data_IF_938940501246
#
_entry.id   IF_938940501246
#
_cell.length_a   1.000
_cell.length_b   1.000
_cell.length_c   1.000
_cell.angle_alpha   90.00
_cell.angle_beta   90.00
_cell.angle_gamma   90.00
#
_symmetry.space_group_name_H-M   'P 1'
#
loop_
_entity.id
_entity.type
_entity.pdbx_description
1 polymer ?
#
# COMPACT_ATOMS: atom_id res chain seq x y z
N UNK A 1 1.43 -10.08 -1.46
CA UNK A 1 1.49 -8.24 -1.23
C UNK A 1 2.37 -7.75 -2.35
N UNK A 2 2.40 -7.29 -3.35
CA UNK A 2 3.91 -6.67 -4.06
C UNK A 2 3.35 -5.22 -4.37
N UNK A 3 4.75 -5.23 -3.25
CA UNK A 3 4.07 -3.44 -2.70
C UNK A 3 5.21 -2.69 -4.02
N UNK A 4 4.53 -1.84 -4.43
CA UNK A 4 4.38 -0.67 -5.36
C UNK A 4 4.65 -1.12 -6.91
N UNK A 5 3.90 -2.66 -7.19
CA UNK A 5 4.60 -3.06 -8.57
C UNK A 5 3.10 -2.39 -9.26
N UNK A 6 3.46 -1.65 -10.15
CA UNK A 6 2.73 -1.32 -10.98
C UNK A 6 2.66 -2.07 -13.13
N UNK A 7 1.79 -1.59 -13.65
CA UNK A 7 1.25 -2.46 -14.54
C UNK A 7 3.03 -2.03 -15.24
N UNK A 8 3.17 -0.88 -15.68
CA UNK A 8 4.37 -0.39 -16.03
C UNK A 8 5.59 -1.22 -15.61
N UNK A 9 6.03 -1.54 -14.64
CA UNK A 9 6.82 -2.60 -13.94
C UNK A 9 7.39 -4.15 -14.66
N UNK A 10 5.68 -4.58 -14.69
CA UNK A 10 5.44 -5.80 -15.00
C UNK A 10 5.48 -5.56 -16.60
N UNK A 11 4.87 -5.27 -17.07
CA UNK A 11 5.41 -5.08 -18.63
C UNK A 11 6.32 -5.14 -19.20
N UNK A 12 7.53 -3.93 -18.71
CA UNK A 12 8.68 -4.05 -18.53
C UNK A 12 9.85 -5.23 -18.33
N UNK A 13 9.76 -6.05 -17.58
CA UNK A 13 10.02 -6.11 -16.62
C UNK A 13 10.33 -8.63 -16.99
N UNK A 14 11.21 -9.07 -17.20
CA UNK A 14 11.30 -10.35 -17.37
C UNK A 14 10.81 -11.00 -16.27
N UNK A 15 9.16 -11.49 -16.36
CA UNK A 15 8.91 -12.41 -14.89
C UNK A 15 7.94 -13.60 -15.83
N UNK A 16 9.18 -14.63 -16.10
CA UNK A 16 8.20 -15.43 -17.24
C UNK A 16 6.94 -16.37 -16.22
N UNK A 17 7.55 -16.69 -14.84
CA UNK A 17 6.26 -17.30 -14.32
C UNK A 17 5.04 -16.23 -13.92
N UNK A 18 5.13 -15.41 -13.69
CA UNK A 18 4.06 -14.30 -14.02
C UNK A 18 3.54 -14.30 -15.28
N UNK A 19 4.53 -14.00 -16.19
CA UNK A 19 3.83 -14.37 -17.65
C UNK A 19 2.94 -15.62 -17.91
N UNK A 20 3.42 -16.89 -17.37
CA UNK A 20 2.69 -17.75 -17.87
C UNK A 20 1.55 -18.31 -17.03
N UNK A 21 1.42 -17.59 -15.75
CA UNK A 21 -0.20 -17.60 -14.69
C UNK A 21 -0.70 -16.54 -15.60
N UNK A 22 -0.48 -15.46 -15.92
CA UNK A 22 -1.59 -14.73 -16.83
C UNK A 22 -1.84 -15.34 -17.31
N UNK A 23 -1.47 -16.73 -18.85
CA UNK A 23 -2.33 -17.10 -19.48
C UNK A 23 -3.06 -18.34 -19.17
N UNK A 24 -2.29 -18.81 -18.02
CA UNK A 24 -2.79 -19.90 -17.33
C UNK A 24 -3.90 -19.84 -16.55
N UNK A 25 -3.40 -18.56 -15.73
CA UNK A 25 -4.43 -18.18 -14.24
C UNK A 25 -5.34 -17.01 -15.02
N UNK A 26 -5.74 -16.61 -14.05
CA UNK A 26 -6.41 -14.92 -14.26
C UNK A 26 -5.42 -14.05 -14.10
N UNK A 27 -5.51 -12.81 -15.27
CA UNK A 27 -4.51 -11.49 -14.85
C UNK A 27 -5.69 -10.77 -15.92
N UNK A 28 -5.74 -9.45 -14.95
CA UNK A 28 -6.32 -8.23 -14.88
C UNK A 28 -5.55 -7.23 -14.70
N UNK A 29 -5.88 -5.73 -15.50
CA UNK A 29 -5.41 -4.75 -15.04
C UNK A 29 -6.56 -4.02 -13.99
N UNK A 30 -6.34 -3.64 -12.74
CA UNK A 30 -7.22 -3.06 -12.07
C UNK A 30 -6.38 -1.90 -11.07
N UNK A 31 -7.30 -1.07 -10.61
CA UNK A 31 -6.90 -0.13 -9.69
C UNK A 31 -6.96 0.02 -8.36
N UNK A 32 -5.82 0.45 -8.05
CA UNK A 32 -5.60 0.35 -6.65
C UNK A 32 -6.57 1.81 -5.93
N UNK A 33 -7.06 1.07 -4.72
CA UNK A 33 -7.97 2.47 -4.06
C UNK A 33 -7.49 3.70 -3.87
N UNK A 34 -8.19 4.44 -3.38
CA UNK A 34 -7.61 5.92 -2.87
C UNK A 34 -7.99 6.17 -1.34
N UNK A 35 -6.94 6.70 -1.09
CA UNK A 35 -5.35 7.04 -1.42
C UNK A 35 -4.62 5.60 -2.08
N UNK A 36 -3.82 5.96 -2.83
CA UNK A 36 -3.07 4.84 -3.49
C UNK A 36 -1.48 5.05 -2.49
N UNK A 37 -2.24 4.35 -0.99
CA UNK A 37 -0.64 4.30 -0.01
C UNK A 37 -0.72 2.72 0.42
N UNK A 38 -0.07 2.54 1.32
CA UNK A 38 0.47 1.37 1.46
C UNK A 38 -0.43 0.96 2.55
N UNK A 39 -0.87 1.39 3.65
CA UNK A 39 -1.56 1.02 5.05
C UNK A 39 -3.29 1.01 4.11
N UNK A 40 -3.65 1.87 3.46
CA UNK A 40 -5.23 2.08 2.57
C UNK A 40 -5.15 0.65 2.26
N UNK A 41 -4.32 0.51 1.00
CA UNK A 41 -4.67 -0.64 0.39
C UNK A 41 -4.25 -1.95 0.84
N UNK A 42 -3.21 -2.11 1.20
CA UNK A 42 -3.04 -3.10 2.11
C UNK A 42 -3.96 -3.87 3.43
N UNK A 43 -4.73 -3.33 3.85
CA UNK A 43 -5.80 -3.30 4.61
C UNK A 43 -7.39 -3.37 4.09
N UNK A 44 -7.15 -2.62 2.50
CA UNK A 44 -8.66 -3.13 1.64
C UNK A 44 -8.34 -4.45 1.99
N UNK A 45 -6.98 -5.36 0.90
CA UNK A 45 -6.48 -6.60 0.50
C UNK A 45 -7.18 -7.47 1.18
N UNK A 46 -6.66 -7.30 2.82
CA UNK A 46 -7.17 -8.09 4.06
C UNK A 46 -8.19 -8.34 4.44
N UNK A 47 -8.91 -7.40 4.55
CA UNK A 47 -10.20 -7.33 4.72
C UNK A 47 -11.50 -7.28 4.07
N UNK A 48 -11.02 -7.22 2.54
CA UNK A 48 -11.76 -7.71 1.34
C UNK A 48 -13.51 -6.75 1.57
N UNK A 49 -13.05 -5.29 2.27
CA UNK A 49 -13.59 -4.11 2.24
C UNK A 49 -12.79 -2.75 2.00
N UNK A 50 -13.62 -1.51 1.86
CA UNK A 50 -13.41 -0.55 1.42
C UNK A 50 -13.12 0.07 2.85
N UNK A 51 -12.31 1.72 2.49
CA UNK A 51 -11.75 2.21 4.12
C UNK A 51 -13.16 3.34 4.90
N UNK A 52 -13.94 3.13 4.24
CA UNK A 52 -15.61 3.38 4.91
C UNK A 52 -15.68 2.45 5.63
N UNK A 53 -15.21 1.26 5.71
CA UNK A 53 -15.52 -0.05 6.50
C UNK A 53 -14.58 -0.74 7.53
N UNK A 54 -13.47 -1.00 6.86
CA UNK A 54 -12.00 -0.85 7.19
C UNK A 54 -11.42 0.10 8.24
N UNK A 55 -11.84 1.06 8.23
CA UNK A 55 -11.49 2.65 8.83
C UNK A 55 -10.03 3.21 8.53
N UNK A 56 -8.97 2.44 7.83
CA UNK A 56 -7.67 2.76 7.17
C UNK A 56 -7.33 3.35 5.83
N UNK A 57 -7.52 4.92 6.09
CA UNK A 57 -7.54 5.84 5.19
C UNK A 57 -6.38 6.55 4.78
N UNK A 58 -5.07 6.10 5.38
CA UNK A 58 -3.87 6.68 4.79
C UNK A 58 -2.76 5.88 6.06
N UNK A 59 -1.69 6.97 5.98
CA UNK A 59 -0.71 6.02 6.66
C UNK A 59 -0.84 7.18 8.15
N UNK A 60 -1.03 7.60 8.15
CA UNK A 60 -2.03 8.60 9.16
C UNK A 60 -2.96 9.50 9.06
N UNK A 61 -3.56 10.05 10.06
CA UNK A 61 -4.94 10.96 10.60
C UNK A 61 -4.54 12.02 11.54
N UNK A 62 -4.73 13.17 11.65
CA UNK A 62 -5.22 13.58 13.08
C UNK A 62 -6.48 13.02 13.24
N UNK A 63 -6.46 12.72 14.43
CA UNK A 63 -7.73 12.93 15.58
C UNK A 63 -8.12 13.79 16.52
N UNK A 64 -8.87 14.00 16.26
CA UNK A 64 -9.68 15.67 17.01
C UNK A 64 -10.10 15.07 18.41
N UNK A 65 -10.45 13.80 18.86
CA UNK A 65 -10.77 13.06 20.15
C UNK A 65 -9.61 13.34 20.93
N UNK A 66 -8.54 13.44 20.70
CA UNK A 66 -7.53 13.84 21.58
C UNK A 66 -6.21 14.63 20.70
N UNK A 67 -7.01 15.27 19.97
CA UNK A 67 -6.01 16.62 19.00
C UNK A 67 -4.71 16.04 18.63
N UNK A 68 -4.27 15.25 18.02
CA UNK A 68 -2.82 14.89 17.68
C UNK A 68 -2.98 13.60 16.61
N UNK A 69 -1.63 13.96 15.68
CA UNK A 69 -1.32 12.73 14.96
C UNK A 69 -1.55 11.70 15.20
N UNK A 70 -2.05 10.35 14.30
CA UNK A 70 -1.84 8.98 14.62
C UNK A 70 -1.76 8.34 13.73
N UNK A 71 -0.43 7.49 13.77
CA UNK A 71 -0.32 6.57 12.90
C UNK A 71 -1.11 5.53 12.66
N UNK A 72 -1.72 4.83 11.24
CA UNK A 72 -2.57 3.95 11.05
C UNK A 72 -1.84 2.69 10.55
N UNK A 73 -0.96 2.09 12.05
CA UNK A 73 -0.37 0.97 12.05
C UNK A 73 -0.25 0.22 13.31
N UNK A 74 -1.83 -0.06 14.16
CA UNK A 74 -2.50 -0.61 15.23
C UNK A 74 -3.61 -0.81 14.19
N UNK A 75 -3.69 -2.39 14.95
CA UNK A 75 -5.22 -3.56 14.59
C UNK A 75 -6.23 -3.11 15.13
N UNK A 76 -5.82 -2.02 16.29
CA UNK A 76 -6.91 -1.46 17.05
C UNK A 76 -7.86 -0.65 16.26
N UNK A 77 -7.18 -0.27 15.17
CA UNK A 77 -7.87 0.92 13.87
C UNK A 77 -8.76 0.46 13.38
N UNK A 78 -8.81 -1.15 12.68
CA UNK A 78 -9.53 -2.25 11.88
C UNK A 78 -10.84 -2.17 12.61
N UNK A 79 -11.62 -1.69 11.43
CA UNK A 79 -12.97 -1.68 12.23
C UNK A 79 -13.72 -2.97 11.77
N UNK A 80 -12.98 -3.94 10.45
CA UNK A 80 -13.57 -4.99 9.74
C UNK A 80 -12.76 -6.35 10.13
N UNK A 81 -13.39 -7.44 10.22
CA UNK A 81 -11.94 -8.43 10.71
C UNK A 81 -11.62 -9.00 9.27
N UNK A 82 -9.81 -9.21 9.10
CA UNK A 82 -8.83 -9.76 8.16
C UNK A 82 -9.50 -10.71 7.82
N UNK A 83 -8.72 -11.31 6.71
CA UNK A 83 -8.40 -12.65 6.35
C UNK A 83 -7.97 -13.37 7.32
N UNK A 84 -7.43 -13.05 7.86
CA UNK A 84 -6.25 -14.13 8.91
C UNK A 84 -7.37 -14.52 10.16
N UNK A 85 -8.09 -13.29 10.84
CA UNK A 85 -9.45 -13.67 11.54
C UNK A 85 -10.52 -14.74 10.88
N UNK A 86 -10.82 -14.48 9.74
CA UNK A 86 -12.08 -14.98 8.84
C UNK A 86 -11.28 -16.40 8.64
N UNK A 87 -9.85 -16.30 8.01
CA UNK A 87 -9.73 -18.10 8.03
C UNK A 87 -9.34 -19.11 9.13
N UNK A 88 -9.43 -18.22 10.63
CA UNK A 88 -9.23 -18.83 12.33
C UNK A 88 -10.48 -19.29 12.40
N UNK A 89 -11.81 -18.52 11.73
CA UNK A 89 -12.73 -19.26 12.44
C UNK A 89 -13.28 -20.79 11.51
N UNK A 90 -12.25 -20.80 10.21
CA UNK A 90 -12.43 -22.22 9.66
C UNK A 90 -11.03 -23.47 10.44
N UNK A 91 -10.53 -22.66 11.30
CA UNK A 91 -9.13 -23.53 11.77
C UNK A 91 -8.30 -23.97 10.40
N UNK A 92 -7.85 -22.15 9.97
CA UNK A 92 -6.71 -22.68 8.81
C UNK A 92 -5.91 -21.66 10.03
N UNK A 93 -4.63 -22.44 9.99
CA UNK A 93 -3.16 -21.57 10.89
C UNK A 93 -2.50 -20.64 9.53
N UNK A 94 -2.46 -19.66 10.12
CA UNK A 94 -2.16 -18.18 8.82
C UNK A 94 -0.77 -17.77 9.45
N UNK A 95 0.08 -17.38 8.99
CA UNK A 95 1.51 -16.50 8.87
C UNK A 95 1.58 -15.32 7.79
N UNK A 96 1.98 -14.00 8.68
CA UNK A 96 2.87 -13.38 8.09
C UNK A 96 4.17 -13.06 7.68
N UNK A 97 4.69 -12.88 7.21
CA UNK A 97 6.38 -12.36 6.68
C UNK A 97 6.18 -11.24 5.54
N UNK A 98 6.73 -10.07 6.45
CA UNK A 98 6.91 -8.63 5.92
C UNK A 98 8.28 -8.34 6.14
N UNK A 99 8.50 -7.32 4.67
CA UNK A 99 9.60 -6.12 4.58
C UNK A 99 9.25 -4.83 5.72
N UNK A 100 8.00 -4.77 5.80
CA UNK A 100 7.48 -3.47 6.68
C UNK A 100 7.29 -4.40 7.67
N UNK A 101 8.03 -3.59 9.60
CA UNK A 101 7.43 -3.63 10.14
C UNK A 101 6.23 -3.35 10.76
N UNK A 102 5.74 -1.87 10.13
CA UNK A 102 4.37 -1.91 10.24
C UNK A 102 2.85 -2.96 9.94
N UNK A 103 3.44 -3.78 8.93
CA UNK A 103 2.20 -4.75 8.81
C UNK A 103 2.01 -5.26 9.96
N UNK A 104 3.10 -5.66 10.77
CA UNK A 104 3.16 -6.93 11.79
C UNK A 104 1.67 -6.41 12.90
N UNK A 105 1.68 -5.41 13.64
CA UNK A 105 0.84 -4.86 14.47
C UNK A 105 -0.41 -4.28 14.00
N UNK A 106 -0.59 -4.34 12.64
CA UNK A 106 -1.47 -3.81 12.06
C UNK A 106 -2.72 -5.17 11.83
N UNK A 107 -1.95 -6.11 11.23
CA UNK A 107 -2.82 -7.23 10.63
C UNK A 107 -2.41 -8.64 11.36
N UNK A 108 -1.95 -8.66 12.35
CA UNK A 108 -1.02 -10.14 13.18
C UNK A 108 -2.50 -10.52 13.98
N UNK A 109 -3.82 -10.22 13.98
CA UNK A 109 -4.94 -10.70 14.83
C UNK A 109 -5.39 -12.00 13.53
N UNK A 110 -5.33 -12.80 14.40
CA UNK A 110 -5.67 -13.88 13.89
C UNK A 110 -4.76 -14.49 13.33
N UNK A 111 -3.57 -14.30 13.54
CA UNK A 111 -2.45 -15.16 12.98
C UNK A 111 -1.81 -16.16 13.95
N UNK A 112 -1.04 -16.89 13.75
CA UNK A 112 0.17 -17.73 14.87
C UNK A 112 1.37 -17.35 14.90
N UNK A 113 1.58 -16.87 13.83
CA UNK A 113 2.93 -16.00 13.54
C UNK A 113 2.92 -14.88 12.45
N UNK A 114 3.74 -13.68 12.93
CA UNK A 114 3.90 -12.46 12.02
C UNK A 114 5.33 -12.03 12.48
N UNK A 115 6.07 -11.85 11.19
CA UNK A 115 7.28 -11.52 11.08
C UNK A 115 6.91 -10.70 10.21
N UNK A 116 8.04 -9.29 10.85
CA UNK A 116 8.36 -8.02 10.33
C UNK A 116 10.16 -8.01 10.38
N UNK A 117 10.31 -7.39 9.18
CA UNK A 117 11.95 -7.28 8.97
C UNK A 117 12.90 -6.86 9.99
N UNK A 118 12.45 -5.68 10.55
CA UNK A 118 12.91 -4.10 11.61
C UNK A 118 12.91 -5.17 13.07
N UNK A 119 12.20 -6.25 13.44
CA UNK A 119 12.11 -6.44 14.33
C UNK A 119 11.58 -8.06 14.16
N UNK A 120 12.16 -8.92 13.84
CA UNK A 120 11.98 -10.28 13.63
C UNK A 120 12.00 -11.00 14.99
N UNK A 121 11.92 -12.01 15.51
CA UNK A 121 11.82 -12.98 16.17
C UNK A 121 13.22 -13.63 16.60
N UNK A 122 14.08 -13.79 17.74
CA UNK A 122 15.55 -14.15 17.91
C UNK A 122 15.58 -15.35 16.77
N UNK A 123 14.78 -16.81 17.42
CA UNK A 123 14.56 -17.98 16.78
C UNK A 123 14.58 -17.41 15.20
N UNK A 124 14.18 -16.55 14.27
CA UNK A 124 14.10 -16.30 13.18
C UNK A 124 15.20 -15.76 12.54
N UNK A 125 15.84 -14.90 13.32
CA UNK A 125 17.11 -14.29 13.30
C UNK A 125 18.01 -15.68 13.43
N UNK A 126 18.35 -16.87 14.19
CA UNK A 126 18.96 -17.45 14.17
C UNK A 126 19.02 -18.49 13.21
N UNK A 127 17.47 -19.13 12.65
CA UNK A 127 17.78 -19.74 11.35
C UNK A 127 18.01 -18.95 9.85
N UNK A 128 17.71 -17.86 10.11
CA UNK A 128 17.71 -17.02 8.42
C UNK A 128 18.84 -16.14 8.71
N UNK A 129 19.53 -15.98 9.47
CA UNK A 129 20.30 -14.76 9.85
C UNK A 129 19.75 -13.42 9.82
N UNK A 130 20.24 -11.98 10.53
CA UNK A 130 20.27 -10.90 10.55
C UNK A 130 19.54 -10.51 9.15
N UNK A 131 18.43 -9.94 9.36
CA UNK A 131 17.86 -9.25 8.06
C UNK A 131 18.69 -7.84 7.51
N UNK A 132 18.49 -7.90 6.12
CA UNK A 132 18.93 -6.37 5.71
C UNK A 132 17.97 -5.37 6.06
N UNK A 133 18.91 -4.11 5.35
CA UNK A 133 18.12 -3.23 6.08
C UNK A 133 16.74 -2.80 5.12
N UNK A 134 15.99 -2.24 5.87
CA UNK A 134 14.19 -2.00 4.64
C UNK A 134 14.76 -1.39 3.79
N UNK A 135 15.91 -0.33 3.61
CA UNK A 135 16.04 0.37 2.07
C UNK A 135 17.24 -0.32 1.80
N UNK A 136 16.81 -1.76 1.28
CA UNK A 136 17.36 -2.54 0.38
C UNK A 136 16.71 -3.16 -1.06
N UNK A 137 16.95 -3.79 -1.52
CA UNK A 137 16.07 -5.33 -2.29
C UNK A 137 16.31 -6.08 -1.58
N UNK A 138 17.67 -6.64 -0.94
CA UNK A 138 17.41 -7.73 0.11
C UNK A 138 16.99 -7.88 0.85
N UNK A 139 15.93 -7.10 1.62
CA UNK A 139 15.14 -7.44 2.45
C UNK A 139 14.00 -8.05 1.69
N UNK A 140 13.94 -7.82 0.97
CA UNK A 140 12.70 -8.90 -0.41
C UNK A 140 12.38 -10.06 -0.37
N UNK A 141 14.24 -10.52 -0.60
CA UNK A 141 14.50 -11.59 -1.02
C UNK A 141 14.69 -12.22 0.53
N UNK A 142 14.99 -11.66 1.38
CA UNK A 142 14.96 -12.47 3.46
C UNK A 142 13.93 -12.83 3.64
N UNK A 143 12.46 -12.09 2.99
CA UNK A 143 11.31 -12.09 3.24
C UNK A 143 11.14 -13.74 2.67
N UNK A 144 11.48 -13.78 0.73
CA UNK A 144 10.92 -15.00 0.14
C UNK A 144 11.43 -15.77 0.64
N UNK A 145 12.64 -16.08 1.18
CA UNK A 145 13.56 -17.48 1.39
C UNK A 145 12.66 -17.84 3.04
N UNK A 146 11.94 -16.96 4.13
CA UNK A 146 11.67 -17.52 4.94
C UNK A 146 10.14 -18.40 4.48
N UNK A 147 9.97 -17.72 3.20
CA UNK A 147 8.27 -17.79 2.86
C UNK A 147 8.54 -19.39 2.23
N UNK A 148 9.78 -19.07 1.34
CA UNK A 148 9.93 -20.82 0.75
C UNK A 148 10.24 -21.87 1.74
N UNK A 149 10.69 -21.57 2.66
CA UNK A 149 10.58 -22.55 4.10
C UNK A 149 9.93 -22.76 4.61
N UNK A 150 8.86 -21.78 4.94
CA UNK A 150 7.39 -22.24 5.65
C UNK A 150 6.50 -22.91 4.75
N UNK A 151 6.54 -23.04 2.81
CA UNK A 151 5.61 -23.69 1.99
C UNK A 151 6.82 -24.84 2.53
N UNK A 152 7.89 -25.46 2.22
CA UNK A 152 8.37 -26.49 2.10
C UNK A 152 8.51 -27.47 3.30
N UNK A 153 8.18 -26.53 4.52
CA UNK A 153 8.34 -27.21 5.97
C UNK A 153 7.90 -27.02 7.39
N UNK A 154 6.19 -26.13 6.86
CA UNK A 154 5.49 -25.70 7.78
C UNK A 154 3.90 -26.08 7.09
N UNK A 155 3.95 -27.67 6.62
CA UNK A 155 2.48 -27.52 6.23
C UNK A 155 0.87 -27.74 6.63
N UNK A 156 1.26 -27.18 7.92
CA UNK A 156 -0.15 -26.69 8.93
C UNK A 156 -0.48 -25.70 8.40
N UNK A 157 0.24 -24.58 7.58
CA UNK A 157 0.13 -23.11 7.26
C UNK A 157 -0.90 -23.19 6.24
N UNK A 158 -1.69 -23.21 6.02
CA UNK A 158 -3.05 -22.90 5.36
C UNK A 158 -2.89 -21.75 4.89
N UNK A 159 -2.51 -20.34 4.89
CA UNK A 159 -2.70 -19.32 4.65
C UNK A 159 -1.14 -18.58 4.83
N UNK A 160 -0.64 -18.11 3.98
CA UNK A 160 0.67 -17.28 4.24
C UNK A 160 0.62 -15.76 3.46
N UNK A 161 0.95 -15.16 4.07
CA UNK A 161 0.76 -13.80 3.61
C UNK A 161 2.25 -13.04 3.54
N UNK A 162 2.55 -12.68 2.25
CA UNK A 162 3.64 -12.58 2.28
C UNK A 162 3.50 -11.05 2.00
N UNK A 163 4.57 -9.66 2.33
CA UNK A 163 4.52 -9.04 1.79
C UNK A 163 6.01 -7.88 1.84
N UNK A 164 5.94 -7.71 0.24
CA UNK A 164 7.87 -7.02 0.42
C UNK A 164 7.84 -5.23 0.56
N UNK A 165 8.47 -5.04 0.36
CA UNK A 165 8.61 -3.24 0.28
C UNK A 165 8.93 -2.57 -1.03
N UNK A 166 8.36 -1.68 -1.52
CA UNK A 166 8.11 -0.63 -2.29
C UNK A 166 9.83 0.66 -2.67
N UNK A 167 10.69 0.01 -2.06
CA UNK A 167 11.71 0.84 -1.94
C UNK A 167 12.38 0.53 -3.11
N UNK A 168 12.63 -0.67 -3.82
CA UNK A 168 13.25 -0.64 -5.39
C UNK A 168 12.62 0.16 -6.03
N UNK A 169 11.19 0.45 -6.61
CA UNK A 169 10.48 1.37 -7.10
C UNK A 169 11.04 2.87 -6.81
N UNK A 170 10.92 3.16 -5.66
CA UNK A 170 11.21 4.33 -5.24
C UNK A 170 12.75 4.91 -5.46
N UNK A 171 13.38 3.89 -5.88
CA UNK A 171 14.93 4.45 -6.74
C UNK A 171 15.10 3.84 -8.03
N UNK A 172 14.28 3.42 -8.56
CA UNK A 172 14.62 2.79 -9.96
C UNK A 172 13.27 2.53 -10.63
N UNK A 173 13.49 3.52 -11.97
CA UNK A 173 12.28 3.55 -13.27
C UNK A 173 12.43 1.79 -13.60
N UNK A 174 10.93 1.68 -13.90
CA UNK A 174 10.52 0.52 -14.43
C UNK A 174 11.98 -0.37 -15.47
N UNK A 175 12.40 0.75 -16.77
CA UNK A 175 13.56 0.64 -17.23
C UNK A 175 15.03 0.38 -16.66
N UNK A 176 15.04 0.65 -15.62
CA UNK A 176 15.95 0.46 -15.16
C UNK A 176 16.74 -0.81 -14.84
N UNK A 177 18.00 -1.43 -15.25
CA UNK A 177 18.39 -2.65 -14.59
C UNK A 177 18.23 -3.17 -13.35
N UNK A 178 18.35 -2.52 -12.42
CA UNK A 178 18.23 -2.45 -10.97
C UNK A 178 16.59 -2.99 -10.51
N UNK A 179 15.60 -2.62 -11.46
CA UNK A 179 14.08 -2.83 -11.33
C UNK A 179 14.07 -4.35 -12.22
N UNK A 180 14.57 -4.57 -13.60
CA UNK A 180 14.76 -5.72 -14.04
C UNK A 180 15.29 -7.21 -13.27
N UNK A 181 16.34 -6.83 -12.20
CA UNK A 181 16.94 -7.39 -11.92
C UNK A 181 16.22 -8.49 -10.26
N UNK A 182 15.76 -6.97 -9.86
CA UNK A 182 15.05 -7.21 -9.04
C UNK A 182 13.30 -7.88 -9.01
N UNK A 183 12.72 -7.91 -10.19
CA UNK A 183 11.31 -8.29 -10.53
C UNK A 183 11.80 -9.64 -10.74
N UNK A 184 13.22 -10.20 -11.89
CA UNK A 184 13.39 -11.72 -11.88
C UNK A 184 13.76 -11.96 -11.02
N UNK A 185 13.88 -11.51 -9.86
CA UNK A 185 14.73 -12.18 -8.39
C UNK A 185 13.15 -12.50 -7.87
N UNK A 186 12.45 -11.76 -7.93
CA UNK A 186 11.00 -12.00 -7.32
C UNK A 186 10.25 -13.25 -8.16
N UNK A 187 10.06 -12.93 -9.23
CA UNK A 187 9.80 -13.89 -9.87
C UNK A 187 10.15 -15.12 -9.94
N UNK A 188 12.12 -15.59 -9.96
CA UNK A 188 12.26 -17.02 -9.57
C UNK A 188 11.65 -17.77 -8.07
N UNK A 189 11.94 -16.81 -7.35
CA UNK A 189 11.03 -17.33 -5.64
C UNK A 189 9.24 -17.45 -6.22
N UNK A 190 8.58 -16.74 -6.80
CA UNK A 190 7.20 -17.60 -6.97
C UNK A 190 7.38 -18.51 -7.94
N UNK A 191 8.62 -19.02 -8.97
CA UNK A 191 8.45 -20.42 -9.36
C UNK A 191 8.85 -21.48 -8.48
N UNK A 192 9.77 -21.52 -7.84
CA UNK A 192 10.01 -22.38 -6.68
C UNK A 192 8.78 -22.23 -5.74
N UNK A 193 8.19 -21.32 -5.04
CA UNK A 193 6.93 -21.69 -4.46
C UNK A 193 6.14 -22.59 -4.97
N UNK A 194 6.15 -22.62 -6.33
CA UNK A 194 5.33 -23.16 -6.92
C UNK A 194 5.27 -24.84 -7.10
N UNK A 195 6.90 -24.96 -7.53
CA UNK A 195 7.51 -26.26 -7.29
C UNK A 195 7.70 -27.21 -6.36
N UNK A 196 7.18 -26.19 -4.77
CA UNK A 196 7.80 -26.39 -3.41
C UNK A 196 6.58 -27.47 -3.27
N UNK A 197 4.99 -26.81 -3.90
CA UNK A 197 3.73 -27.24 -3.41
C UNK A 197 2.92 -26.85 -4.54
N UNK A 198 3.05 -27.82 -5.47
CA UNK A 198 1.72 -27.72 -6.58
C UNK A 198 0.46 -27.30 -6.13
N UNK A 199 -0.32 -27.45 -5.07
CA UNK A 199 -1.52 -27.35 -4.71
C UNK A 199 -1.50 -25.65 -4.37
N UNK A 200 -0.70 -24.93 -4.38
CA UNK A 200 -0.60 -23.55 -3.79
C UNK A 200 -1.82 -22.83 -4.86
N UNK A 201 -2.53 -22.31 -4.28
CA UNK A 201 -3.16 -21.41 -4.74
C UNK A 201 -2.41 -19.67 -4.57
N UNK A 202 -2.14 -19.22 -5.76
CA UNK A 202 -1.14 -17.69 -5.84
C UNK A 202 -2.73 -16.40 -5.80
N UNK A 203 -2.90 -15.43 -5.07
CA UNK A 203 -3.68 -13.96 -4.92
C UNK A 203 -2.24 -13.10 -4.94
N UNK A 204 -2.20 -12.65 -5.80
CA UNK A 204 -1.16 -11.30 -6.66
C UNK A 204 -1.63 -10.43 -6.44
N UNK A 205 -1.73 -9.26 -5.69
CA UNK A 205 -2.00 -7.91 -5.87
C UNK A 205 -0.91 -7.19 -5.35
N UNK A 206 -0.33 -5.98 -6.17
CA UNK A 206 -0.11 -4.34 -5.87
C UNK A 206 -1.06 -3.28 -5.11
N UNK A 207 -0.37 -3.12 -4.03
CA UNK A 207 -1.43 -2.08 -3.45
C UNK A 207 -1.63 -0.89 -3.85
N UNK A 208 -0.29 -0.16 -5.11
CA UNK A 208 -0.04 0.73 -5.72
C UNK A 208 0.84 0.57 -6.81
N UNK A 209 1.14 1.70 -7.66
CA UNK A 209 2.43 1.75 -8.44
C UNK A 209 2.78 3.02 -8.31
N UNK A 210 3.95 3.25 -8.61
CA UNK A 210 5.06 4.43 -8.77
C UNK A 210 5.31 5.20 -9.74
N UNK A 211 5.09 6.58 -9.52
CA UNK A 211 5.72 7.40 -10.73
C UNK A 211 6.35 8.36 -10.20
N UNK A 212 7.16 8.67 -11.57
CA UNK A 212 8.48 9.91 -10.93
C UNK A 212 7.55 11.30 -10.66
N UNK A 213 8.24 12.12 -9.76
CA UNK A 213 7.41 13.26 -9.37
C UNK A 213 8.68 14.66 -9.27
N UNK A 214 8.49 15.79 -10.08
CA UNK A 214 9.06 17.09 -10.17
C UNK A 214 9.30 18.21 -9.04
N UNK A 215 7.87 18.23 -8.59
CA UNK A 215 8.36 19.00 -7.55
C UNK A 215 7.14 18.61 -6.22
N UNK A 216 7.84 19.15 -5.03
CA UNK A 216 7.17 19.31 -3.97
C UNK A 216 6.39 20.68 -3.68
N UNK A 217 4.90 20.50 -3.48
CA UNK A 217 4.00 21.44 -2.72
C UNK A 217 3.90 21.57 -1.32
N UNK A 218 4.59 22.60 -0.47
CA UNK A 218 3.82 22.50 1.03
C UNK A 218 2.52 23.33 0.92
N UNK A 219 1.47 22.70 0.86
CA UNK A 219 0.23 23.20 1.43
C UNK A 219 -0.02 23.89 2.42
N UNK A 220 0.62 23.45 3.91
CA UNK A 220 0.65 24.60 4.75
C UNK A 220 0.98 26.05 4.32
N UNK A 221 2.17 26.34 3.76
CA UNK A 221 3.27 27.84 3.53
C UNK A 221 1.92 27.83 2.30
N UNK A 222 1.31 27.65 1.44
CA UNK A 222 0.22 27.70 0.59
C UNK A 222 -0.63 28.46 1.51
N UNK A 223 -1.79 27.49 2.42
CA UNK A 223 -2.66 28.39 3.37
C UNK A 223 -2.56 29.28 3.85
N UNK A 224 -1.31 29.20 4.93
CA UNK A 224 -0.71 30.45 6.01
C UNK A 224 -0.47 31.89 4.87
N UNK A 225 0.37 31.34 3.79
CA UNK A 225 0.35 32.66 2.79
C UNK A 225 -1.26 33.62 2.75
N UNK A 226 -2.07 32.82 2.21
CA UNK A 226 -3.09 33.29 1.88
C UNK A 226 -4.38 33.31 2.93
N UNK A 227 -3.77 33.23 4.37
CA UNK A 227 -4.51 33.51 5.73
C UNK A 227 -5.72 32.66 6.43
N UNK A 228 -5.72 31.76 5.74
CA UNK A 228 -6.28 30.83 5.91
C UNK A 228 -5.93 29.71 7.25
N UNK A 229 -7.00 30.21 8.05
CA UNK A 229 -6.83 29.47 9.42
C UNK A 229 -6.99 27.91 9.52
N UNK A 230 -5.84 26.91 9.64
CA UNK A 230 -5.64 25.77 9.39
C UNK A 230 -5.34 25.31 11.06
N UNK A 231 -5.92 23.81 11.36
CA UNK A 231 -4.62 22.82 12.48
C UNK A 231 -3.60 22.14 11.62
N UNK A 232 -3.54 21.65 10.57
CA UNK A 232 -2.83 20.90 9.71
C UNK A 232 -3.09 20.51 8.25
N UNK A 233 -2.00 20.15 7.27
CA UNK A 233 -2.07 19.74 6.22
C UNK A 233 -1.34 18.28 6.60
N UNK A 234 -1.42 17.38 5.67
CA UNK A 234 -1.18 16.20 5.94
C UNK A 234 -1.14 15.19 5.01
N UNK A 235 -0.05 15.01 3.98
CA UNK A 235 -0.08 13.74 3.37
C UNK A 235 -0.61 12.43 3.47
N UNK A 236 -0.78 11.94 2.82
CA UNK A 236 -1.73 10.64 3.21
C UNK A 236 -0.46 9.73 3.05
N UNK A 237 0.63 10.15 2.79
CA UNK A 237 1.69 9.04 2.59
C UNK A 237 2.67 9.31 3.96
N UNK A 238 2.36 10.44 4.74
CA UNK A 238 3.04 10.59 5.86
C UNK A 238 2.93 9.29 7.19
N UNK A 239 4.38 8.87 6.99
CA UNK A 239 4.42 7.87 7.93
C UNK A 239 6.16 7.78 8.67
N UNK A 240 6.38 7.26 9.99
CA UNK A 240 6.89 6.74 10.52
C UNK A 240 8.41 6.33 9.80
N UNK A 241 8.55 6.09 9.00
CA UNK A 241 9.35 5.39 7.79
C UNK A 241 9.35 6.69 6.85
N UNK A 242 10.47 7.86 6.61
CA UNK A 242 10.16 8.68 5.89
C UNK A 242 11.49 8.56 4.75
N UNK A 243 12.19 7.79 5.32
CA UNK A 243 13.88 8.31 4.30
C UNK A 243 13.97 7.91 3.16
N UNK A 244 12.86 7.15 2.55
CA UNK A 244 13.25 7.18 0.86
C UNK A 244 11.67 7.85 0.46
N UNK A 245 10.91 8.13 0.53
CA UNK A 245 9.66 9.21 -0.05
C UNK A 245 9.40 10.56 1.27
N UNK A 246 10.25 10.99 2.16
CA UNK A 246 10.00 11.87 2.75
C UNK A 246 8.80 12.58 3.23
N UNK A 247 7.74 11.43 3.52
CA UNK A 247 6.32 11.47 3.13
C UNK A 247 5.67 12.60 2.63
N UNK A 248 6.68 12.63 1.41
CA UNK A 248 5.59 13.03 0.40
C UNK A 248 4.87 12.02 -0.69
N UNK A 249 3.53 12.67 -0.87
CA UNK A 249 2.56 11.62 -1.62
C UNK A 249 1.89 12.57 -2.39
N UNK A 250 0.98 11.85 -3.16
CA UNK A 250 -0.40 12.37 -4.27
C UNK A 250 -1.47 12.87 -3.78
N UNK A 251 -1.72 12.79 -2.43
CA UNK A 251 -2.92 13.17 -2.04
C UNK A 251 -2.41 13.89 -0.48
N UNK A 252 -3.36 14.59 -0.09
CA UNK A 252 -3.33 15.29 1.40
C UNK A 252 -4.58 16.09 1.61
N UNK A 253 -4.65 15.39 3.26
CA UNK A 253 -5.82 15.95 3.79
C UNK A 253 -5.62 17.64 4.33
N UNK A 254 -6.34 18.33 4.15
CA UNK A 254 -6.64 19.71 5.16
C UNK A 254 -7.71 19.38 6.37
N UNK A 255 -7.02 19.94 7.44
CA UNK A 255 -7.90 19.84 8.67
C UNK A 255 -7.89 21.01 9.22
N UNK A 256 -9.04 22.11 9.13
CA UNK A 256 -9.16 23.52 9.39
C UNK A 256 -9.54 23.38 11.11
N UNK A 257 -8.89 24.63 11.43
CA UNK A 257 -9.66 25.15 13.03
C UNK A 257 -11.10 24.98 13.14
N UNK A 258 -11.88 25.36 11.95
CA UNK A 258 -13.45 25.78 12.03
C UNK A 258 -13.88 25.43 10.66
N UNK A 259 -14.75 24.17 10.67
CA UNK A 259 -15.57 24.03 9.66
C UNK A 259 -16.27 25.26 8.60
N UNK A 260 -16.33 26.17 9.15
CA UNK A 260 -16.87 27.35 8.53
C UNK A 260 -16.10 28.19 7.73
N UNK A 261 -14.56 27.62 7.85
CA UNK A 261 -13.72 28.14 6.96
C UNK A 261 -13.28 27.28 5.45
N UNK A 262 -14.61 25.94 5.32
CA UNK A 262 -14.01 25.56 3.92
C UNK A 262 -14.47 26.06 2.82
N UNK A 263 -15.40 27.22 2.79
CA UNK A 263 -15.91 27.81 1.34
C UNK A 263 -14.54 28.35 0.60
N UNK A 264 -13.37 29.25 1.71
CA UNK A 264 -12.78 30.04 2.28
C UNK A 264 -11.47 29.59 1.85
N UNK A 265 -11.61 27.97 2.35
CA UNK A 265 -9.84 27.33 1.86
C UNK A 265 -10.02 26.86 0.41
N UNK A 266 -11.29 26.68 -0.05
CA UNK A 266 -11.74 26.15 -1.43
C UNK A 266 -11.56 27.39 -2.35
N UNK A 267 -11.75 28.49 -2.00
CA UNK A 267 -11.63 29.02 -3.08
C UNK A 267 -10.38 29.95 -3.12
N UNK A 268 -9.69 29.88 -2.45
CA UNK A 268 -8.56 29.60 -2.52
C UNK A 268 -7.35 28.98 -2.77
N UNK A 269 -7.75 27.59 -2.92
CA UNK A 269 -6.99 26.51 -3.26
C UNK A 269 -6.92 26.21 -4.96
N UNK A 270 -8.24 26.39 -5.23
CA UNK A 270 -8.79 26.37 -6.41
C UNK A 270 -7.88 27.29 -7.49
N UNK A 271 -7.42 28.15 -7.53
CA UNK A 271 -6.26 28.55 -8.36
C UNK A 271 -4.57 27.93 -7.96
N UNK A 272 -4.47 26.87 -7.32
CA UNK A 272 -3.59 26.34 -7.35
C UNK A 272 -3.18 24.78 -7.95
N UNK A 273 -2.31 25.43 -9.25
CA UNK A 273 -2.68 24.67 -10.52
C UNK A 273 -1.88 23.27 -9.92
N UNK A 274 -1.13 22.96 -9.33
CA UNK A 274 -0.58 21.61 -8.52
C UNK A 274 -1.69 20.81 -8.10
N UNK A 275 -2.66 21.22 -7.84
CA UNK A 275 -3.85 20.34 -7.43
C UNK A 275 -4.90 20.43 -8.67
N UNK A 276 -4.96 18.31 -8.61
CA UNK A 276 -5.98 18.35 -9.98
C UNK A 276 -7.31 17.75 -9.66
N UNK A 277 -7.16 17.39 -8.06
CA UNK A 277 -8.28 17.56 -7.40
C UNK A 277 -8.90 18.11 -6.03
N UNK A 278 -9.77 18.67 -5.84
CA UNK A 278 -10.28 19.33 -4.41
C UNK A 278 -11.95 18.55 -3.76
N UNK A 279 -11.65 17.63 -3.35
CA UNK A 279 -13.36 17.34 -3.06
C UNK A 279 -13.37 17.93 -1.24
N UNK A 280 -14.88 18.06 -0.54
CA UNK A 280 -15.01 18.29 0.83
C UNK A 280 -14.95 16.73 1.35
N UNK A 281 -14.78 16.54 2.40
CA UNK A 281 -14.91 15.36 3.32
C UNK A 281 -15.73 14.29 3.37
N UNK A 282 -17.03 15.08 3.09
CA UNK A 282 -18.63 14.22 2.90
C UNK A 282 -18.51 13.59 1.20
N UNK A 283 -17.79 14.26 0.43
CA UNK A 283 -17.71 14.11 -1.15
C UNK A 283 -16.56 13.20 -1.83
N UNK A 284 -15.02 13.56 -0.59
CA UNK A 284 -14.29 12.42 -0.58
C UNK A 284 -14.69 11.33 -0.06
N UNK A 285 -15.33 11.03 0.97
CA UNK A 285 -16.05 9.91 1.90
C UNK A 285 -17.15 8.91 0.91
N UNK A 286 -17.94 9.49 0.04
CA UNK A 286 -18.75 8.79 -0.70
C UNK A 286 -17.90 8.70 -2.14
N UNK A 287 -17.22 9.19 -2.66
CA UNK A 287 -16.20 9.24 -4.07
C UNK A 287 -15.56 7.62 -3.99
N UNK A 288 -14.85 7.59 -2.73
CA UNK A 288 -13.35 7.15 -2.45
C UNK A 288 -13.73 6.13 -1.38
N UNK A 289 -15.06 6.05 -0.58
CA UNK A 289 -15.24 4.92 0.10
C UNK A 289 -13.90 5.02 1.36
N UNK A 290 -14.39 6.17 1.69
CA UNK A 290 -13.25 6.71 2.78
C UNK A 290 -14.39 6.74 4.25
N UNK A 291 -13.48 6.42 5.58
CA UNK A 291 -14.01 7.29 6.74
C UNK A 291 -14.01 8.62 6.92
N UNK A 292 -15.11 8.90 7.40
CA UNK A 292 -15.04 10.55 6.85
C UNK A 292 -14.68 10.96 8.63
N UNK A 293 -14.58 10.31 9.50
CA UNK A 293 -14.01 10.06 10.89
C UNK A 293 -12.27 10.71 10.81
N UNK A 294 -11.82 9.98 9.74
CA UNK A 294 -10.37 9.53 9.78
C UNK A 294 -9.79 10.37 8.52
N UNK A 295 -10.84 11.40 7.74
CA UNK A 295 -9.78 12.32 6.68
C UNK A 295 -10.22 13.79 7.29
N UNK A 296 -9.53 14.95 6.54
CA UNK A 296 -9.30 16.16 6.94
C UNK A 296 -11.18 16.91 6.19
N UNK A 297 -10.79 18.30 6.42
CA UNK A 297 -12.01 18.85 5.95
C UNK A 297 -12.09 18.83 4.32
N UNK A 298 -10.91 19.31 3.73
CA UNK A 298 -10.36 18.60 2.23
C UNK A 298 -9.72 17.47 2.21
N UNK A 299 -10.03 16.96 0.68
CA UNK A 299 -9.17 15.75 0.19
C UNK A 299 -8.53 16.37 -1.06
N UNK A 300 -7.11 16.59 -1.09
CA UNK A 300 -7.01 17.02 -2.27
C UNK A 300 -5.85 16.02 -3.06
N UNK A 301 -5.85 15.90 -4.40
CA UNK A 301 -4.80 15.04 -5.03
C UNK A 301 -3.91 15.79 -5.93
N UNK A 302 -3.25 15.81 -6.21
CA UNK A 302 -2.08 16.31 -6.91
C UNK A 302 -1.80 15.77 -8.61
N UNK A 303 -1.64 16.77 -9.37
CA UNK A 303 -1.38 16.83 -10.94
C UNK A 303 -0.49 15.50 -10.81
N UNK A 304 -0.01 14.59 -11.66
CA UNK A 304 0.79 14.05 -11.85
C UNK A 304 2.20 13.78 -11.45
N UNK A 305 2.75 14.79 -11.81
CA UNK A 305 4.27 15.32 -11.61
C UNK A 305 4.23 15.61 -10.46
N UNK A 306 3.67 15.55 -9.15
CA UNK A 306 3.79 16.87 -7.77
C UNK A 306 3.51 16.04 -6.92
N UNK A 307 3.99 15.47 -5.66
CA UNK A 307 3.51 15.49 -4.66
C UNK A 307 3.34 16.94 -3.32
N UNK A 308 2.90 16.35 -2.37
CA UNK A 308 2.41 17.21 -1.34
C UNK A 308 3.29 17.13 -0.05
N UNK A 309 3.54 17.98 0.51
CA UNK A 309 4.57 17.24 2.04
C UNK A 309 5.06 18.83 2.60
N UNK A 310 5.85 18.25 3.38
CA UNK A 310 6.48 19.14 4.41
C UNK A 310 7.78 20.22 4.01
N UNK A 311 7.92 20.36 2.63
CA UNK A 311 9.49 21.19 2.20
C UNK A 311 9.50 22.43 2.99
N UNK A 312 10.84 22.95 2.67
CA UNK A 312 11.65 24.10 3.42
C UNK A 312 10.70 25.25 2.84
N UNK A 313 11.07 25.04 1.39
CA UNK A 313 9.84 26.21 0.57
C UNK A 313 8.55 25.90 0.41
N UNK A 314 7.79 26.47 -0.34
CA UNK A 314 5.97 26.00 -0.44
C UNK A 314 6.09 25.53 -1.32
N UNK A 315 7.21 25.92 -2.59
CA UNK A 315 7.51 24.85 -3.75
C UNK A 315 9.22 24.33 -4.00
N UNK A 316 9.48 23.15 -4.07
CA UNK A 316 10.87 22.86 -4.21
C UNK A 316 10.78 21.85 -5.08
N UNK A 317 11.61 22.14 -6.26
CA UNK A 317 11.95 20.99 -7.34
C UNK A 317 12.69 19.71 -6.54
N UNK A 318 12.03 18.28 -6.96
CA UNK A 318 13.14 16.99 -6.22
C UNK A 318 13.98 16.51 -7.58
N UNK A 319 14.85 15.70 -6.93
CA UNK A 319 15.71 15.27 -7.62
C UNK A 319 15.21 14.17 -8.87
N UNK A 320 15.81 14.54 -10.06
CA UNK A 320 15.80 13.81 -11.17
C UNK A 320 14.72 12.14 -11.05
N UNK A 321 15.36 11.54 -10.21
CA UNK A 321 15.39 10.24 -9.91
C UNK A 321 13.95 10.06 -8.77
N UNK A 322 13.66 10.70 -8.21
CA UNK A 322 12.56 10.68 -7.47
C UNK A 322 11.19 10.97 -7.90
N UNK A 323 10.85 9.37 -7.03
CA UNK A 323 9.90 8.65 -7.47
C UNK A 323 8.59 8.50 -6.20
N UNK A 324 7.49 8.25 -6.44
CA UNK A 324 6.63 8.58 -5.16
C UNK A 324 5.04 8.23 -5.82
N UNK A 325 4.03 7.90 -4.71
CA UNK A 325 2.32 7.53 -5.16
C UNK A 325 1.43 8.43 -4.29
N UNK A 326 0.20 7.59 -3.91
CA UNK A 326 -0.84 8.66 -3.37
C UNK A 326 -1.63 8.94 -4.09
N UNK A 327 -1.40 9.22 -5.40
CA UNK A 327 -2.60 9.98 -6.72
C UNK A 327 -3.10 8.95 -6.58
N UNK A 328 -4.29 9.77 -7.93
CA UNK A 328 -5.07 8.68 -9.14
C UNK A 328 -3.96 8.05 -10.14
N UNK A 329 -2.70 8.55 -10.22
CA UNK A 329 -2.15 7.97 -11.48
C UNK A 329 -1.27 6.89 -11.44
N UNK A 330 -1.37 6.43 -10.04
CA UNK A 330 -0.46 5.19 -9.16
C UNK A 330 -1.29 4.38 -9.04
N UNK A 331 -2.75 3.98 -9.51
CA UNK A 331 -3.84 3.50 -9.23
C UNK A 331 -3.49 2.34 -10.51
N UNK A 332 -3.06 2.30 -11.47
CA UNK A 332 -3.15 1.26 -12.57
C UNK A 332 -2.09 0.33 -12.33
N UNK A 333 -2.71 -1.25 -11.92
CA UNK A 333 -2.12 -2.12 -11.21
C UNK A 333 -2.27 -3.73 -11.86
N UNK A 334 -1.02 -4.35 -11.87
CA UNK A 334 -1.77 -5.99 -12.36
C UNK A 334 -2.17 -6.73 -10.95
N UNK A 335 -3.24 -7.49 -11.27
CA UNK A 335 -3.76 -8.52 -10.73
C UNK A 335 -3.69 -9.95 -11.06
N UNK A 336 -2.63 -11.29 -10.35
CA UNK A 336 -3.13 -11.95 -10.74
C UNK A 336 -3.62 -13.32 -10.01
N UNK A 337 -4.20 -14.39 -10.23
CA UNK A 337 -4.61 -15.51 -9.50
C UNK A 337 -4.20 -16.63 -10.24
N UNK A 338 -3.49 -17.58 -9.47
CA UNK A 338 -3.06 -18.75 -10.11
C UNK A 338 -3.33 -20.24 -9.13
N UNK A 339 -4.30 -20.72 -9.78
CA UNK A 339 -4.71 -22.13 -9.11
C UNK A 339 -4.29 -22.98 -9.71
N UNK A 340 -3.71 -24.19 -9.42
CA UNK A 340 -3.67 -25.83 -9.60
C UNK A 340 -5.02 -26.33 -10.27
N UNK A 341 -5.94 -25.93 -9.48
CA UNK A 341 -7.51 -26.62 -9.64
C UNK A 341 -8.48 -25.88 -10.67
N UNK A 342 -7.74 -24.83 -11.31
CA UNK A 342 -8.41 -24.04 -12.36
C UNK A 342 -9.46 -23.01 -12.09
N UNK A 343 -9.79 -23.24 -10.58
CA UNK A 343 -11.17 -22.67 -10.19
C UNK A 343 -10.56 -21.23 -9.77
N UNK A 344 -10.96 -20.22 -10.67
CA UNK A 344 -10.85 -18.69 -10.50
C UNK A 344 -12.20 -18.01 -10.54
N UNK A 345 -11.92 -16.75 -9.71
CA UNK A 345 -13.09 -15.77 -9.98
C UNK A 345 -13.41 -15.12 -11.36
N UNK A 346 -14.91 -15.37 -11.61
CA UNK A 346 -15.22 -13.80 -12.47
C UNK A 346 -14.64 -12.51 -12.95
N UNK A 347 -14.05 -12.40 -13.97
CA UNK A 347 -13.58 -11.12 -14.09
C UNK A 347 -14.00 -9.88 -13.76
N UNK A 348 -15.12 -10.08 -14.27
CA UNK A 348 -16.19 -8.68 -14.06
C UNK A 348 -16.32 -8.61 -12.21
N UNK A 349 -16.02 -9.52 -11.16
CA UNK A 349 -15.84 -9.32 -10.07
C UNK A 349 -15.00 -9.09 -8.93
N UNK A 350 -13.64 -8.33 -9.96
CA UNK A 350 -12.37 -8.17 -9.57
C UNK A 350 -12.03 -6.81 -10.49
N UNK A 351 -12.39 -5.61 -9.49
CA UNK A 351 -12.09 -3.95 -10.34
C UNK A 351 -11.13 -3.57 -9.41
N UNK A 352 -10.51 -3.71 -8.40
CA UNK A 352 -9.92 -2.91 -7.71
C UNK A 352 -9.32 -4.03 -6.98
N UNK A 353 -7.47 -3.56 -6.16
CA UNK A 353 -6.83 -4.70 -5.12
C UNK A 353 -8.08 -5.06 -3.97
N UNK A 354 -9.34 -4.55 -3.53
CA UNK A 354 -10.12 -4.94 -2.32
C UNK A 354 -10.41 -6.21 -2.85
N UNK A 355 -11.16 -6.46 -3.89
CA UNK A 355 -11.63 -7.21 -4.75
C UNK A 355 -11.01 -8.80 -4.16
N UNK A 356 -9.53 -9.13 -4.48
CA UNK A 356 -8.79 -10.50 -5.00
C UNK A 356 -9.19 -11.39 -3.71
N UNK A 357 -9.01 -10.81 -2.46
CA UNK A 357 -9.01 -11.86 -1.02
C UNK A 357 -10.76 -11.70 -0.91
N UNK A 358 -11.61 -11.27 -1.13
CA UNK A 358 -13.04 -10.87 -0.52
C UNK A 358 -13.77 -12.22 -0.59
N UNK A 359 -13.24 -13.16 -1.73
CA UNK A 359 -14.34 -14.29 -1.48
C UNK A 359 -13.97 -15.33 -0.43
N UNK A 360 -12.40 -14.87 -0.14
CA UNK A 360 -11.56 -16.10 0.22
C UNK A 360 -12.18 -16.33 2.41
N UNK A 361 -12.48 -17.44 2.73
CA UNK A 361 -13.15 -17.37 3.90
C UNK A 361 -14.60 -16.61 4.54
N UNK A 362 -15.30 -16.79 3.51
CA UNK A 362 -16.58 -16.17 3.74
C UNK A 362 -17.71 -17.33 3.72
N UNK A 363 -18.40 -16.52 4.64
CA UNK A 363 -19.96 -17.48 4.74
C UNK A 363 -21.11 -16.38 4.47
#
# INVERSE_FOLDING_TARGET
MFDGLGTDYYELSNMPTLKKWAKEGFYKRIQAVMPTVTNTNMAGVCCGVHADEHGITGNSYWDADIDQEQFMSDGNLLTSPTLFQRAGRFGVRSMIVSAKQKTVPLLKQGTVMAIGSQNPPAEIVQKYGKPPEIYSMDVNYWVWKIAIDVIKNQPKIGLLYIHTTDYPMHKFAPEAEQSRVHLKTIDNFLAEAADADPDIAFYIAPDHGLNSKATVLNLNKTLARKGIDFKIVMSAERDQYPKHHSGFGGTAFVYLNSPSDTDKAIKVLRDVKEIEEMLTREEAAKKYRLNPHRIGDLWLTAVKDVVFGHSIEEREQLASDYRSHGSAHERDIPCFIYRHDGKLPDASEIDTNVDICKFLYQR
#
